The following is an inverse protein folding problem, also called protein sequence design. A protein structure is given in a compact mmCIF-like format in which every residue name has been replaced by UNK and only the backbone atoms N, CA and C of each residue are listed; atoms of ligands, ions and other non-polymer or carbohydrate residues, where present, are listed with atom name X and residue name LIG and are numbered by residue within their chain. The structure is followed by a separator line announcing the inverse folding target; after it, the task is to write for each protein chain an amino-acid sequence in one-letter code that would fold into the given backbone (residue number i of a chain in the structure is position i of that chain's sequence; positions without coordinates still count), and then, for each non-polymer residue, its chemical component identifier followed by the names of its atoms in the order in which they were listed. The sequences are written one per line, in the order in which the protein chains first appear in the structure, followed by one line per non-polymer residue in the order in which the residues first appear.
data_IF_098487918626
#
_entry.id   IF_098487918626
#
_cell.length_a   1.000
_cell.length_b   1.000
_cell.length_c   1.000
_cell.angle_alpha   90.00
_cell.angle_beta   90.00
_cell.angle_gamma   90.00
#
_symmetry.space_group_name_H-M   'P 1'
#
loop_
_entity.id
_entity.type
_entity.pdbx_description
1 polymer ?
#
# COMPACT_ATOMS: atom_id res chain seq x y z
N UNK A 1 4.02 -5.29 -0.73
CA UNK A 1 4.77 -3.86 -2.02
C UNK A 1 6.07 -4.78 -2.82
N UNK A 2 6.47 -4.08 -4.08
CA UNK A 2 8.05 -4.94 -4.75
C UNK A 2 8.04 -3.33 -5.54
N UNK A 3 9.64 -4.58 -5.76
CA UNK A 3 9.89 -3.75 -7.51
C UNK A 3 9.31 -3.12 -8.62
N UNK A 4 9.06 -2.14 -8.94
CA UNK A 4 8.37 -2.07 -10.58
C UNK A 4 9.58 -2.42 -11.92
N UNK A 5 9.00 -3.32 -12.96
CA UNK A 5 9.51 -4.12 -13.73
C UNK A 5 9.27 -3.17 -14.78
N UNK A 6 10.85 -3.39 -15.68
CA UNK A 6 10.91 -2.66 -16.45
C UNK A 6 9.83 -2.59 -17.87
N UNK A 7 9.16 -1.35 -18.18
CA UNK A 7 8.18 -0.58 -19.20
C UNK A 7 6.61 -1.10 -18.34
N UNK A 8 6.63 -1.41 -16.88
CA UNK A 8 5.46 -1.26 -16.29
C UNK A 8 5.11 0.38 -15.16
N UNK A 9 3.84 1.00 -15.41
CA UNK A 9 3.64 1.55 -14.49
C UNK A 9 3.70 1.30 -12.88
N UNK A 10 4.12 2.38 -12.49
CA UNK A 10 3.46 2.61 -11.19
C UNK A 10 2.50 1.76 -10.58
N UNK A 11 1.30 2.49 -10.98
CA UNK A 11 0.06 1.85 -10.72
C UNK A 11 -0.17 0.17 -10.92
N UNK A 12 0.28 -0.35 -12.32
CA UNK A 12 0.41 -1.43 -12.76
C UNK A 12 1.44 -2.72 -11.56
N UNK A 13 2.13 -1.82 -11.40
CA UNK A 13 2.95 -2.67 -10.26
C UNK A 13 2.64 -3.01 -8.61
N UNK A 14 1.73 -1.66 -8.31
CA UNK A 14 1.09 -1.80 -7.22
C UNK A 14 0.21 -3.08 -7.33
N UNK A 15 -0.96 -2.71 -8.18
CA UNK A 15 -2.02 -3.61 -8.86
C UNK A 15 -1.48 -5.20 -8.99
N UNK A 16 -0.11 -5.17 -9.57
CA UNK A 16 0.06 -6.76 -9.60
C UNK A 16 0.34 -7.25 -8.57
N UNK A 17 1.69 -6.64 -7.40
CA UNK A 17 1.60 -7.14 -6.58
C UNK A 17 0.50 -7.43 -5.20
N UNK A 18 -0.52 -6.46 -4.99
CA UNK A 18 -1.68 -6.91 -4.43
C UNK A 18 -1.94 -8.22 -4.88
N UNK A 19 -2.73 -8.44 -6.11
CA UNK A 19 -2.31 -9.79 -6.54
C UNK A 19 -1.69 -10.68 -6.02
N UNK A 20 -0.65 -10.73 -6.55
CA UNK A 20 0.37 -11.86 -6.09
C UNK A 20 0.26 -12.19 -4.42
N UNK A 21 0.40 -10.78 -3.59
CA UNK A 21 0.40 -11.38 -2.58
C UNK A 21 -0.68 -11.50 -1.98
N UNK A 22 -1.75 -10.96 -2.18
CA UNK A 22 -3.11 -11.18 -1.28
C UNK A 22 -4.13 -11.87 -2.21
N UNK A 23 -3.97 -12.12 -3.02
CA UNK A 23 -5.29 -12.45 -3.93
C UNK A 23 -6.17 -11.35 -4.15
N UNK A 24 -6.06 -10.31 -3.85
CA UNK A 24 -6.88 -9.20 -4.48
C UNK A 24 -6.95 -8.07 -5.31
N UNK A 25 -7.80 -8.43 -6.73
CA UNK A 25 -7.92 -7.13 -7.39
C UNK A 25 -8.15 -5.98 -6.87
N UNK A 26 -7.41 -4.94 -7.17
CA UNK A 26 -7.44 -3.34 -6.21
C UNK A 26 -7.56 -2.37 -7.51
N UNK A 27 -8.21 -1.64 -7.34
CA UNK A 27 -8.72 -0.11 -8.49
C UNK A 27 -7.73 0.52 -7.45
N UNK A 28 -6.38 1.28 -7.92
CA UNK A 28 -5.30 2.01 -7.62
C UNK A 28 -5.70 3.18 -7.43
N UNK A 29 -5.58 3.96 -6.20
CA UNK A 29 -6.02 5.28 -6.18
C UNK A 29 -4.62 6.04 -6.01
N UNK A 30 -5.07 6.84 -4.71
CA UNK A 30 -3.58 8.46 -5.16
C UNK A 30 -2.42 8.02 -3.94
N UNK A 31 -1.48 8.61 -4.72
CA UNK A 31 -0.75 8.20 -3.52
C UNK A 31 -0.30 9.30 -2.51
N UNK A 32 -0.01 8.25 -1.58
CA UNK A 32 -0.22 8.31 0.20
C UNK A 32 1.26 9.22 0.44
N UNK A 33 2.12 8.53 0.41
CA UNK A 33 3.40 9.25 0.40
C UNK A 33 4.44 8.92 -0.14
N UNK A 34 5.64 9.21 -0.16
CA UNK A 34 7.05 9.00 -1.35
C UNK A 34 7.64 9.65 -0.17
N UNK A 35 9.21 8.40 -0.13
CA UNK A 35 10.27 8.92 0.63
C UNK A 35 11.08 7.55 0.15
N UNK A 36 12.35 7.92 1.18
CA UNK A 36 13.37 6.86 0.55
C UNK A 36 13.88 6.17 1.85
N UNK A 37 14.42 5.09 1.44
CA UNK A 37 14.73 4.22 2.32
C UNK A 37 16.30 3.78 2.30
N UNK A 38 17.07 4.22 3.23
CA UNK A 38 18.12 4.07 2.51
C UNK A 38 19.04 3.06 3.66
N UNK A 39 19.45 2.14 2.78
CA UNK A 39 20.69 0.87 3.69
C UNK A 39 22.00 0.54 3.56
N UNK A 40 22.72 0.51 5.13
CA UNK A 40 23.90 0.73 4.73
C UNK A 40 24.55 -0.52 5.22
N UNK A 41 25.47 -0.72 5.04
CA UNK A 41 25.98 -1.85 5.11
C UNK A 41 27.47 -1.42 6.86
N UNK A 42 28.21 -2.73 7.32
CA UNK A 42 28.73 -2.52 8.58
C UNK A 42 29.83 -1.23 8.33
N UNK A 43 30.12 -1.05 7.04
CA UNK A 43 31.20 -0.09 6.86
C UNK A 43 30.90 1.53 6.75
N UNK A 44 29.13 1.31 6.75
CA UNK A 44 28.17 3.10 7.04
C UNK A 44 28.32 3.31 5.30
N UNK A 45 28.34 2.06 4.43
CA UNK A 45 28.32 2.82 3.01
C UNK A 45 26.99 2.18 2.31
N UNK A 46 25.87 2.96 1.68
CA UNK A 46 24.97 2.80 0.88
C UNK A 46 24.99 1.59 0.38
N UNK A 47 24.45 0.63 0.69
CA UNK A 47 24.27 -0.74 0.15
C UNK A 47 23.20 -0.50 -0.88
N UNK A 48 21.80 -0.16 -0.55
CA UNK A 48 20.45 0.28 -1.36
C UNK A 48 19.92 1.45 -0.89
N UNK A 49 19.59 2.38 -1.99
CA UNK A 49 18.69 3.14 -1.91
C UNK A 49 17.29 3.16 -2.80
N UNK A 50 16.32 2.80 -1.70
CA UNK A 50 15.02 2.99 -2.68
C UNK A 50 13.78 4.07 -2.49
N UNK A 51 13.24 4.37 -3.82
CA UNK A 51 12.59 5.49 -3.39
C UNK A 51 11.19 4.40 -3.19
N UNK A 52 10.40 5.11 -2.33
CA UNK A 52 9.25 3.81 -1.78
C UNK A 52 7.77 4.96 -2.20
N UNK A 53 7.03 4.18 -3.16
CA UNK A 53 5.74 4.86 -2.97
C UNK A 53 4.57 4.30 -2.59
N UNK A 54 4.13 4.58 -1.86
CA UNK A 54 2.50 4.35 -0.80
C UNK A 54 1.17 4.51 -2.06
N UNK A 55 0.29 3.80 -2.03
CA UNK A 55 -0.91 4.06 -2.88
C UNK A 55 -1.58 3.50 -1.71
N UNK A 56 -2.89 4.31 -2.38
CA UNK A 56 -4.67 3.71 -1.55
C UNK A 56 -4.72 3.03 -2.56
N UNK A 57 -5.82 1.76 -1.75
CA UNK A 57 -6.13 0.87 -2.93
C UNK A 57 -7.33 0.90 -2.65
N UNK A 58 -8.36 0.22 -3.78
CA UNK A 58 -9.41 -0.56 -2.88
C UNK A 58 -9.94 -2.15 -3.66
N UNK A 59 -10.13 -2.98 -2.89
CA UNK A 59 -10.25 -4.24 -3.67
C UNK A 59 -11.87 -4.18 -4.30
N UNK A 60 -11.44 -4.56 -5.36
CA UNK A 60 -12.43 -4.84 -6.65
C UNK A 60 -13.44 -5.82 -6.53
N UNK A 61 -12.28 -7.20 -6.63
CA UNK A 61 -12.53 -8.41 -6.79
C UNK A 61 -11.26 -9.54 -6.27
N UNK A 62 -11.71 -10.54 -6.28
CA UNK A 62 -10.89 -11.80 -5.91
C UNK A 62 -11.08 -12.34 -4.14
N UNK A 63 -10.33 -12.80 -3.83
CA UNK A 63 -10.68 -13.97 -2.69
C UNK A 63 -8.90 -13.34 -1.83
N UNK A 64 -8.97 -13.02 -0.31
CA UNK A 64 -8.33 -13.01 0.46
C UNK A 64 -7.35 -14.14 0.43
N UNK A 65 -5.83 -14.20 -0.30
CA UNK A 65 -5.38 -15.53 0.31
C UNK A 65 -3.46 -15.30 0.15
N UNK A 66 -2.94 -15.44 1.02
CA UNK A 66 -2.04 -15.24 1.19
C UNK A 66 -0.79 -15.65 -0.33
N UNK A 67 -0.08 -14.95 -0.74
CA UNK A 67 0.72 -15.26 -1.54
C UNK A 67 2.07 -16.21 -1.26
N UNK A 68 2.54 -16.87 -1.94
CA UNK A 68 3.85 -17.34 -1.74
C UNK A 68 5.18 -16.83 -1.35
N UNK A 69 5.22 -15.69 -1.27
CA UNK A 69 6.16 -14.95 -0.68
C UNK A 69 5.91 -14.09 0.80
N UNK A 70 4.67 -14.65 0.99
CA UNK A 70 4.03 -13.97 2.60
C UNK A 70 3.30 -14.90 2.89
N UNK A 71 3.60 -15.25 4.58
CA UNK A 71 3.37 -15.60 5.46
C UNK A 71 2.04 -15.76 5.63
N UNK A 72 0.98 -14.56 5.31
CA UNK A 72 -0.31 -14.46 6.22
C UNK A 72 -0.40 -12.99 5.77
N UNK A 73 -1.75 -12.68 5.18
CA UNK A 73 -2.89 -11.72 4.28
C UNK A 73 -3.96 -11.67 5.64
N UNK A 74 -4.47 -10.94 5.92
CA UNK A 74 -5.55 -10.63 7.05
C UNK A 74 -6.16 -9.38 6.65
N UNK A 75 -7.76 -9.32 6.89
CA UNK A 75 -8.21 -8.26 6.62
C UNK A 75 -8.28 -7.19 7.96
N UNK A 76 -7.95 -6.24 8.33
CA UNK A 76 -8.24 -5.54 9.52
C UNK A 76 -9.17 -4.33 9.64
N UNK A 77 -9.64 -4.36 10.52
CA UNK A 77 -10.47 -2.79 10.86
C UNK A 77 -9.27 -2.06 11.49
N UNK A 78 -9.52 -0.69 11.03
CA UNK A 78 -9.28 0.38 11.10
C UNK A 78 -8.74 0.28 13.12
N UNK A 79 -9.92 0.17 13.35
CA UNK A 79 -9.83 -0.26 15.28
C UNK A 79 -8.99 -1.28 15.61
N UNK A 80 -8.86 -1.87 15.25
CA UNK A 80 -8.11 -3.36 15.79
C UNK A 80 -6.82 -3.45 14.91
N UNK A 81 -5.85 -2.36 14.91
CA UNK A 81 -4.25 -2.38 14.50
C UNK A 81 -3.74 -2.42 15.23
N UNK A 82 -3.85 -2.08 16.86
CA UNK A 82 -3.03 -2.12 17.93
C UNK A 82 -2.38 -3.68 18.12
N UNK A 83 -2.65 -4.53 18.17
CA UNK A 83 -2.15 -6.01 18.57
C UNK A 83 -0.93 -5.93 17.24
N UNK A 84 -0.74 -5.64 15.96
CA UNK A 84 0.15 -5.89 15.26
C UNK A 84 1.24 -4.97 15.21
N UNK A 85 1.83 -4.62 16.36
CA UNK A 85 2.60 -3.53 16.63
C UNK A 85 3.04 -2.70 15.24
N UNK A 86 2.77 -2.48 14.74
CA UNK A 86 3.02 -1.05 13.73
C UNK A 86 3.89 -0.15 14.11
N UNK A 87 5.13 0.04 12.81
CA UNK A 87 5.92 1.34 12.95
C UNK A 87 5.28 2.74 13.05
N UNK A 88 6.20 3.21 13.71
CA UNK A 88 5.28 4.78 13.34
C UNK A 88 5.09 5.43 11.73
N UNK A 89 6.00 4.65 11.03
CA UNK A 89 5.88 5.16 9.75
C UNK A 89 4.76 4.48 9.45
N UNK A 90 4.98 3.18 9.44
CA UNK A 90 3.56 2.24 8.63
C UNK A 90 2.16 3.28 9.57
N UNK A 91 1.95 3.40 10.75
CA UNK A 91 0.91 3.93 11.33
C UNK A 91 0.52 5.67 10.51
N UNK A 92 1.51 6.49 10.68
CA UNK A 92 1.41 7.56 9.57
C UNK A 92 0.90 7.32 8.50
N UNK A 93 1.37 6.37 7.78
CA UNK A 93 0.87 6.21 6.41
C UNK A 93 -0.64 5.65 6.08
N UNK A 94 -0.83 4.97 7.18
CA UNK A 94 -2.29 3.99 7.12
C UNK A 94 -3.33 5.13 7.99
N UNK A 95 -2.87 7.07 8.60
CA UNK A 95 -3.74 7.61 9.06
C UNK A 95 -3.93 8.46 8.11
N UNK A 96 -2.69 8.09 7.61
CA UNK A 96 -3.52 9.60 5.70
C UNK A 96 -4.17 8.49 5.05
N UNK A 97 -3.83 7.49 4.72
CA UNK A 97 -4.99 6.60 3.91
C UNK A 97 -6.53 6.71 4.35
N UNK A 98 -6.53 6.41 5.61
CA UNK A 98 -7.98 6.64 5.96
C UNK A 98 -8.18 7.85 5.92
N UNK A 99 -7.63 9.42 5.49
CA UNK A 99 -8.19 10.44 5.79
C UNK A 99 -8.45 10.90 3.97
N UNK A 100 -7.40 10.35 3.26
CA UNK A 100 -7.96 10.73 1.83
C UNK A 100 -9.18 9.45 1.55
N UNK A 101 -9.47 8.20 1.93
CA UNK A 101 -10.41 7.61 1.68
C UNK A 101 -11.72 8.36 2.24
N UNK A 102 -12.08 8.77 3.50
CA UNK A 102 -12.77 10.11 3.99
C UNK A 102 -13.13 11.33 2.93
N UNK A 103 -12.18 11.47 2.10
CA UNK A 103 -12.05 12.40 1.27
C UNK A 103 -12.70 12.28 0.24
N UNK A 104 -12.71 11.03 -0.27
CA UNK A 104 -13.24 10.26 -1.57
C UNK A 104 -14.68 9.70 -1.34
N UNK A 105 -15.10 9.82 -0.54
CA UNK A 105 -15.96 9.17 0.09
C UNK A 105 -16.96 10.59 0.17
N UNK A 106 -16.73 11.81 0.51
CA UNK A 106 -17.31 12.88 0.57
C UNK A 106 -17.28 13.58 -0.42
N UNK A 107 -16.05 13.56 -1.62
CA UNK A 107 -16.26 13.86 -2.92
C UNK A 107 -17.49 13.52 -3.76
N UNK A 108 -17.27 11.61 -3.72
CA UNK A 108 -18.51 11.26 -4.18
C UNK A 108 -20.00 11.57 -3.56
N UNK A 109 -20.11 12.02 -2.93
CA UNK A 109 -21.71 12.21 -1.80
C UNK A 109 -22.06 13.87 -2.17
N UNK A 110 -20.91 14.47 -2.60
CA UNK A 110 -21.28 15.57 -3.17
C UNK A 110 -21.09 16.05 -4.03
N UNK A 111 -20.99 14.97 -4.81
CA UNK A 111 -21.83 14.96 -7.02
C UNK A 111 -22.53 14.53 -7.02
N UNK A 112 -23.80 15.63 -7.24
CA UNK A 112 -25.55 14.74 -7.60
C UNK A 112 -25.32 14.31 -9.18
N UNK A 113 -24.41 13.86 -10.10
CA UNK A 113 -24.47 13.60 -10.77
C UNK A 113 -23.79 11.85 -11.11
N UNK A 114 -23.54 11.71 -10.60
CA UNK A 114 -22.89 10.68 -9.78
C UNK A 114 -23.83 9.07 -9.32
#
# INVERSE_FOLDING_TARGET
GGGVEVGESLEAAVAREMLEETGLQVEVGPVIDVFDRITRDEDQRVRYHYVLVDYLCWPIAGELCAGSDVDAAVLVAPSALTPYALTEKATAVIERALVLHRQRGAAASADPLR
#
